data_IF_911307947888
#
_entry.id   IF_911307947888
#
_cell.length_a   1.000
_cell.length_b   1.000
_cell.length_c   1.000
_cell.angle_alpha   90.00
_cell.angle_beta   90.00
_cell.angle_gamma   90.00
#
_symmetry.space_group_name_H-M   'P 1'
#
loop_
_entity.id
_entity.type
_entity.pdbx_description
1 polymer ?
#
# COMPACT_ATOMS: atom_id res chain seq x y z
N UNK A 1 -45.67 29.08 45.41
CA UNK A 1 -44.73 27.94 45.39
C UNK A 1 -43.85 28.35 44.04
N UNK A 2 -42.95 28.98 44.17
CA UNK A 2 -41.84 29.59 43.07
C UNK A 2 -40.72 28.11 42.51
N UNK A 3 -40.36 27.59 41.57
CA UNK A 3 -39.02 26.59 41.09
C UNK A 3 -38.30 27.67 40.45
N UNK A 4 -37.31 27.25 41.36
CA UNK A 4 -36.02 28.46 40.99
C UNK A 4 -35.13 27.64 39.81
N UNK A 5 -35.01 27.48 38.94
CA UNK A 5 -34.03 26.65 37.60
C UNK A 5 -32.86 26.99 38.09
N UNK A 6 -32.23 26.31 38.80
CA UNK A 6 -30.64 26.19 38.52
C UNK A 6 -29.87 26.01 37.48
N UNK A 7 -29.17 26.88 36.45
CA UNK A 7 -28.54 26.94 36.11
C UNK A 7 -27.26 25.70 36.05
N UNK A 8 -27.28 24.82 35.27
CA UNK A 8 -25.90 23.84 35.61
C UNK A 8 -25.35 23.78 34.57
N UNK A 9 -23.87 24.87 34.48
CA UNK A 9 -22.51 24.64 33.73
C UNK A 9 -22.38 24.08 32.58
N UNK A 10 -22.09 24.13 31.43
CA UNK A 10 -21.68 24.08 30.60
C UNK A 10 -20.14 23.59 30.32
N UNK A 11 -19.78 22.04 30.96
CA UNK A 11 -18.73 21.86 30.99
C UNK A 11 -18.12 21.48 30.03
N UNK A 12 -17.31 22.87 29.06
CA UNK A 12 -16.52 22.75 27.47
C UNK A 12 -15.18 21.68 28.01
N UNK A 13 -15.15 20.40 27.28
CA UNK A 13 -14.20 19.38 27.39
C UNK A 13 -12.98 20.33 26.85
N UNK A 14 -11.67 20.70 27.25
CA UNK A 14 -10.66 21.36 27.03
C UNK A 14 -10.03 20.29 25.84
N UNK A 15 -10.42 20.92 24.46
CA UNK A 15 -9.51 20.14 23.69
C UNK A 15 -8.14 20.02 23.77
N UNK A 16 -7.56 18.73 23.83
CA UNK A 16 -6.34 18.13 24.26
C UNK A 16 -5.46 18.71 23.10
N UNK A 17 -4.21 19.62 23.49
CA UNK A 17 -3.33 19.91 22.55
C UNK A 17 -2.88 19.09 22.13
N UNK A 18 -2.80 18.62 20.35
CA UNK A 18 -2.22 17.76 20.28
C UNK A 18 -0.90 18.06 20.12
N UNK A 19 0.54 17.72 21.08
CA UNK A 19 1.85 18.02 20.92
C UNK A 19 2.43 18.12 19.20
N UNK A 20 3.21 19.04 19.37
CA UNK A 20 3.40 19.31 17.66
C UNK A 20 4.36 18.04 17.34
N UNK A 21 3.85 17.66 15.97
CA UNK A 21 4.63 16.46 15.63
C UNK A 21 5.95 17.08 14.90
N UNK A 22 7.07 16.10 15.07
CA UNK A 22 8.23 16.99 14.36
C UNK A 22 7.98 16.72 12.94
N UNK A 23 8.71 17.63 12.41
CA UNK A 23 9.23 18.19 10.93
C UNK A 23 9.15 16.74 10.51
N UNK A 24 8.59 16.40 9.55
CA UNK A 24 9.12 14.72 8.17
C UNK A 24 10.48 15.08 8.02
N UNK A 25 11.12 15.89 7.78
CA UNK A 25 12.64 16.49 7.87
C UNK A 25 13.65 16.00 9.24
N UNK A 26 12.69 15.91 10.01
CA UNK A 26 13.61 16.22 11.61
C UNK A 26 13.38 14.24 11.85
N UNK A 27 12.52 13.36 11.41
CA UNK A 27 12.36 12.30 11.71
C UNK A 27 13.19 11.34 11.56
N UNK A 28 14.11 10.84 12.53
CA UNK A 28 15.44 9.96 12.72
C UNK A 28 14.68 8.60 11.82
N UNK A 29 15.26 8.06 10.80
CA UNK A 29 14.72 7.11 10.53
C UNK A 29 15.06 5.78 10.96
N UNK A 30 13.80 4.97 11.21
CA UNK A 30 14.28 3.38 12.02
C UNK A 30 14.76 3.02 11.86
N UNK A 31 16.23 2.14 12.73
CA UNK A 31 17.33 1.24 11.79
C UNK A 31 16.90 -0.07 12.53
N UNK A 32 17.27 -1.10 11.47
CA UNK A 32 17.18 -2.60 11.83
C UNK A 32 17.88 -3.11 12.93
N UNK A 33 18.51 -4.45 13.43
CA UNK A 33 18.90 -4.72 14.48
C UNK A 33 20.36 -4.93 14.46
N UNK A 34 20.88 -4.33 12.52
CA UNK A 34 22.29 -4.30 12.66
C UNK A 34 22.92 -2.67 12.91
N UNK A 35 21.88 -1.54 12.95
CA UNK A 35 21.83 -0.47 12.94
C UNK A 35 21.71 0.47 11.35
N UNK A 36 21.85 -0.24 10.64
CA UNK A 36 20.48 0.10 9.06
C UNK A 36 19.44 1.05 8.87
N UNK A 37 19.28 2.09 7.88
CA UNK A 37 18.02 2.65 8.24
C UNK A 37 17.26 1.58 7.66
N UNK A 38 15.64 1.86 7.71
CA UNK A 38 14.85 0.98 7.04
C UNK A 38 14.00 1.38 5.94
N UNK A 39 14.52 2.82 5.60
CA UNK A 39 13.97 3.67 5.02
C UNK A 39 14.61 4.45 4.04
N UNK A 40 14.99 4.55 2.83
CA UNK A 40 14.15 3.93 1.87
C UNK A 40 14.10 2.27 1.94
N UNK A 41 13.29 1.59 1.03
CA UNK A 41 13.49 -0.22 1.05
C UNK A 41 15.06 -0.43 0.72
N UNK A 42 15.45 -1.62 1.13
CA UNK A 42 16.68 -2.36 0.87
C UNK A 42 16.69 -2.11 -0.95
N UNK A 43 18.00 -1.71 -0.89
CA UNK A 43 18.49 -1.54 -2.45
C UNK A 43 18.21 -2.73 -2.98
N UNK A 44 18.41 -4.55 -2.56
CA UNK A 44 17.62 -5.41 -3.24
C UNK A 44 16.28 -5.43 -3.62
N UNK A 45 15.51 -4.97 -2.46
CA UNK A 45 14.01 -4.90 -2.45
C UNK A 45 13.32 -3.68 -4.23
N UNK A 46 14.75 -2.76 -4.37
CA UNK A 46 14.49 -1.67 -5.00
C UNK A 46 14.65 -2.34 -6.72
N UNK A 47 15.81 -3.12 -6.61
CA UNK A 47 16.03 -3.44 -8.09
C UNK A 47 14.75 -4.65 -8.39
N UNK A 48 15.05 -5.57 -7.42
CA UNK A 48 13.60 -6.73 -7.72
C UNK A 48 12.33 -6.19 -8.56
N UNK A 49 12.01 -4.43 -7.89
CA UNK A 49 10.65 -3.66 -8.00
C UNK A 49 10.80 -3.18 -9.55
N UNK A 50 12.02 -2.80 -10.02
CA UNK A 50 12.64 -1.94 -11.13
C UNK A 50 12.52 -3.30 -12.29
N UNK A 51 13.27 -4.40 -12.04
CA UNK A 51 13.32 -5.99 -12.57
C UNK A 51 11.79 -6.18 -13.09
N UNK A 52 11.03 -6.22 -12.02
CA UNK A 52 9.53 -6.78 -12.17
C UNK A 52 8.76 -5.40 -13.24
N UNK A 53 9.25 -4.30 -12.95
CA UNK A 53 8.54 -3.24 -14.07
C UNK A 53 8.87 -3.29 -15.69
N UNK A 54 9.92 -3.62 -15.88
CA UNK A 54 10.59 -3.98 -16.90
C UNK A 54 10.17 -4.96 -17.14
N UNK A 55 9.81 -6.15 -17.15
CA UNK A 55 9.97 -7.33 -17.53
C UNK A 55 7.94 -7.48 -18.01
N UNK A 56 7.67 -7.13 -16.91
CA UNK A 56 5.73 -6.72 -17.36
C UNK A 56 5.91 -6.04 -18.45
N UNK A 57 6.41 -4.61 -18.68
CA UNK A 57 6.67 -3.90 -19.86
C UNK A 57 7.16 -4.59 -21.03
N UNK A 58 7.91 -5.28 -20.83
CA UNK A 58 8.67 -6.17 -21.80
C UNK A 58 7.66 -7.54 -22.66
N UNK A 59 7.06 -8.23 -21.39
CA UNK A 59 5.97 -9.32 -22.03
C UNK A 59 4.87 -8.59 -22.64
N UNK A 60 4.42 -7.57 -23.11
CA UNK A 60 3.33 -7.04 -23.61
C UNK A 60 2.36 -7.85 -23.19
N UNK A 61 1.75 -8.21 -21.79
CA UNK A 61 1.11 -8.31 -21.26
C UNK A 61 -0.13 -7.71 -20.81
N UNK A 62 -1.65 -8.30 -20.39
CA UNK A 62 -2.23 -7.43 -19.69
C UNK A 62 -1.96 -7.22 -18.21
N UNK A 63 -1.73 -6.27 -17.76
CA UNK A 63 -1.56 -5.95 -16.72
C UNK A 63 -2.26 -4.93 -15.86
N UNK A 64 -2.49 -5.00 -14.59
CA UNK A 64 -3.47 -4.27 -13.36
C UNK A 64 -2.64 -4.05 -12.85
N UNK A 65 -3.05 -2.34 -12.77
CA UNK A 65 -2.48 -1.75 -11.66
C UNK A 65 -3.81 -1.57 -10.45
N UNK A 66 -3.49 -1.72 -9.02
CA UNK A 66 -4.93 -1.79 -7.71
C UNK A 66 -4.05 -0.76 -6.56
N UNK A 67 -4.40 0.71 -6.98
CA UNK A 67 -4.18 1.46 -6.04
C UNK A 67 -5.34 1.45 -4.79
N UNK A 68 -4.88 1.79 -3.79
CA UNK A 68 -5.70 2.44 -2.43
C UNK A 68 -6.39 3.88 -3.16
N UNK A 69 -7.73 4.00 -2.26
CA UNK A 69 -8.54 5.19 -2.62
C UNK A 69 -8.68 6.52 -2.30
N UNK A 70 -7.34 6.58 -1.76
CA UNK A 70 -7.23 8.04 -0.77
C UNK A 70 -5.64 8.67 -2.64
N UNK A 71 -5.36 9.59 -2.02
CA UNK A 71 -4.44 10.33 -2.89
C UNK A 71 -3.15 9.65 -3.20
N UNK A 72 -2.62 9.26 -2.04
CA UNK A 72 -1.12 8.51 -2.00
C UNK A 72 -1.28 7.21 -3.08
N UNK A 73 -2.31 6.16 -2.95
CA UNK A 73 -2.56 5.07 -4.00
C UNK A 73 -2.78 5.99 -5.00
N UNK A 74 -4.19 6.60 -5.27
CA UNK A 74 -3.97 7.08 -6.61
C UNK A 74 -3.00 7.56 -7.39
N UNK A 75 -2.50 8.95 -7.21
CA UNK A 75 -1.00 9.21 -7.36
C UNK A 75 0.08 8.26 -7.68
N UNK A 76 0.27 7.30 -6.43
CA UNK A 76 1.33 6.49 -6.96
C UNK A 76 1.18 5.45 -7.98
N UNK A 77 -0.37 5.08 -8.23
CA UNK A 77 -1.19 4.15 -9.44
C UNK A 77 -1.03 5.02 -11.05
N UNK A 78 -1.06 6.51 -10.62
CA UNK A 78 -0.30 7.34 -12.09
C UNK A 78 0.93 6.85 -12.44
N UNK A 79 1.64 7.27 -11.46
CA UNK A 79 2.87 6.85 -11.66
C UNK A 79 3.57 6.05 -12.01
N UNK A 80 2.78 4.85 -11.17
CA UNK A 80 2.99 2.85 -12.55
C UNK A 80 2.37 3.56 -13.53
N UNK A 81 1.26 3.81 -14.27
CA UNK A 81 0.82 3.60 -15.27
C UNK A 81 1.50 4.39 -16.68
N UNK A 82 1.93 5.53 -15.72
CA UNK A 82 2.84 6.55 -16.89
C UNK A 82 4.36 5.77 -16.84
N UNK A 83 4.73 5.10 -15.93
CA UNK A 83 6.32 4.52 -15.90
C UNK A 83 5.70 3.26 -17.06
N UNK A 84 4.88 2.77 -17.06
CA UNK A 84 4.71 1.11 -17.93
C UNK A 84 4.27 1.89 -19.09
N UNK A 85 3.85 2.45 -19.82
CA UNK A 85 3.66 3.65 -20.83
C UNK A 85 5.22 4.01 -21.23
N UNK A 86 5.84 4.53 -20.77
CA UNK A 86 7.09 5.08 -20.79
C UNK A 86 7.85 3.59 -21.11
N UNK A 87 8.17 2.32 -20.17
CA UNK A 87 9.06 1.76 -20.53
C UNK A 87 8.07 0.85 -21.90
N UNK A 88 7.38 1.06 -22.85
CA UNK A 88 6.61 0.94 -24.04
C UNK A 88 5.57 -0.58 -24.02
N UNK A 89 5.21 -0.45 -22.37
CA UNK A 89 3.84 -0.96 -22.62
C UNK A 89 3.01 -0.71 -23.16
N UNK A 90 1.73 -1.12 -24.10
CA UNK A 90 1.06 -0.68 -24.70
C UNK A 90 0.03 -0.33 -23.70
N UNK A 91 -0.79 0.54 -23.96
CA UNK A 91 -2.16 1.07 -23.16
C UNK A 91 -3.61 0.58 -22.94
N UNK A 92 -3.52 0.03 -24.16
CA UNK A 92 -4.68 -1.58 -24.40
C UNK A 92 -4.41 -2.51 -23.57
N UNK A 93 -3.48 -2.85 -23.24
CA UNK A 93 -2.60 -4.20 -21.92
C UNK A 93 -3.00 -3.42 -20.69
N UNK A 94 -3.58 -2.48 -20.54
CA UNK A 94 -2.90 -1.43 -19.06
C UNK A 94 -4.32 -1.64 -18.40
N UNK A 95 -5.04 -1.85 -17.25
CA UNK A 95 -5.77 -1.87 -16.83
C UNK A 95 -5.85 -1.24 -15.18
N UNK A 96 -6.81 -0.47 -14.57
CA UNK A 96 -7.03 -0.13 -13.26
C UNK A 96 -8.22 -0.27 -12.52
N UNK A 97 -7.92 -1.34 -11.39
CA UNK A 97 -8.94 -2.07 -10.33
C UNK A 97 -9.04 -0.96 -9.08
N UNK A 98 -10.10 -0.04 -9.14
CA UNK A 98 -9.76 0.19 -7.85
C UNK A 98 -10.94 -0.75 -6.98
N UNK A 99 -10.55 -0.93 -6.06
CA UNK A 99 -11.31 -1.31 -4.97
C UNK A 99 -12.66 -1.00 -4.34
N UNK A 100 -13.82 -1.64 -4.02
CA UNK A 100 -14.82 -1.01 -3.76
C UNK A 100 -14.76 -0.33 -2.07
N UNK A 101 -15.33 0.80 -1.74
CA UNK A 101 -15.32 1.02 -0.51
C UNK A 101 -15.20 -0.13 0.85
N UNK A 102 -14.74 -0.16 1.87
CA UNK A 102 -14.71 -0.98 2.71
C UNK A 102 -14.63 -2.18 2.37
N UNK A 103 -13.76 -2.55 1.30
CA UNK A 103 -13.55 -3.73 1.10
C UNK A 103 -11.70 -3.66 0.98
N UNK A 104 -10.74 -4.35 1.43
CA UNK A 104 -9.61 -4.64 1.15
C UNK A 104 -9.19 -5.89 0.11
N UNK A 105 -7.75 -5.20 -0.79
CA UNK A 105 -7.58 -6.35 -2.08
C UNK A 105 -7.75 -7.34 -1.40
N UNK A 106 -7.51 -7.91 -0.36
CA UNK A 106 -6.99 -9.68 -0.36
C UNK A 106 -8.79 -10.35 -0.05
N UNK A 107 -9.51 -9.78 0.01
CA UNK A 107 -11.07 -10.11 0.36
C UNK A 107 -12.00 -10.74 -0.98
N UNK A 108 -12.12 -12.15 -1.14
CA UNK A 108 -12.50 -13.40 -2.19
C UNK A 108 -12.98 -12.95 -3.18
N UNK A 109 -13.84 -11.75 -2.97
CA UNK A 109 -14.89 -10.73 -4.02
C UNK A 109 -13.86 -10.24 -5.03
N UNK A 110 -12.99 -9.12 -4.30
CA UNK A 110 -11.98 -8.82 -4.88
C UNK A 110 -10.93 -9.23 -5.74
N UNK A 111 -10.42 -10.30 -5.20
CA UNK A 111 -9.51 -11.47 -6.02
C UNK A 111 -10.02 -11.98 -6.76
N UNK A 112 -11.43 -12.68 -7.28
CA UNK A 112 -12.08 -13.00 -8.13
C UNK A 112 -12.30 -12.02 -9.63
N UNK A 113 -12.54 -10.63 -8.92
CA UNK A 113 -12.88 -9.51 -9.82
C UNK A 113 -11.62 -9.09 -10.47
N UNK A 114 -10.18 -9.16 -9.69
CA UNK A 114 -8.76 -9.22 -10.45
C UNK A 114 -8.85 -10.24 -11.29
N UNK A 115 -8.75 -11.17 -10.80
CA UNK A 115 -9.05 -12.48 -11.61
C UNK A 115 -9.34 -12.85 -13.01
N UNK A 116 -10.37 -12.46 -12.87
CA UNK A 116 -11.63 -12.30 -14.01
C UNK A 116 -11.26 -11.30 -15.05
N UNK A 117 -10.37 -10.40 -14.75
CA UNK A 117 -9.38 -9.27 -15.70
C UNK A 117 -8.33 -10.41 -16.50
N UNK A 118 -8.27 -11.15 -16.16
CA UNK A 118 -6.54 -12.17 -16.78
C UNK A 118 -5.69 -11.45 -16.90
N UNK A 119 -4.99 -10.71 -15.76
CA UNK A 119 -4.20 -10.36 -15.98
C UNK A 119 -2.80 -11.31 -15.51
N UNK A 120 -1.43 -11.15 -16.54
CA UNK A 120 -0.35 -11.67 -16.52
C UNK A 120 0.27 -10.88 -15.05
N UNK A 121 0.61 -9.52 -14.77
CA UNK A 121 1.07 -8.99 -14.03
C UNK A 121 -0.23 -8.07 -13.02
N UNK A 122 -0.26 -8.32 -11.93
CA UNK A 122 -0.55 -7.26 -10.97
C UNK A 122 0.13 -6.41 -9.78
N UNK A 123 -0.02 -5.24 -9.85
CA UNK A 123 0.66 -4.33 -9.28
C UNK A 123 -0.45 -3.37 -8.31
N UNK A 124 0.16 -3.57 -6.84
CA UNK A 124 -0.71 -3.15 -5.90
C UNK A 124 0.09 -2.14 -5.14
N UNK A 125 -0.55 -1.16 -5.26
CA UNK A 125 0.23 0.28 -4.67
C UNK A 125 -0.42 1.23 -3.56
N UNK A 126 0.21 1.53 -2.36
CA UNK A 126 -0.39 1.64 -1.06
C UNK A 126 -1.32 1.22 -0.35
N UNK A 127 -1.62 0.05 -0.37
CA UNK A 127 -2.09 -1.07 0.34
C UNK A 127 -1.12 -2.85 -0.05
N UNK A 128 -1.62 -3.48 0.65
CA UNK A 128 -1.35 -4.73 0.57
C UNK A 128 -0.77 -5.01 2.00
N UNK A 129 -0.46 -5.09 2.20
CA UNK A 129 0.85 -5.19 3.32
C UNK A 129 0.40 -5.95 4.60
N UNK A 130 0.12 -7.25 4.42
CA UNK A 130 -0.37 -8.08 5.43
C UNK A 130 -0.30 -9.69 5.05
N UNK A 131 -0.18 -10.40 5.95
CA UNK A 131 -0.18 -11.89 5.69
C UNK A 131 -2.03 -12.32 5.21
N UNK A 132 -1.99 -12.91 3.87
CA UNK A 132 -2.98 -13.27 3.27
C UNK A 132 -2.44 -14.06 1.96
N UNK A 133 -3.75 -14.66 1.75
CA UNK A 133 -3.26 -15.88 0.35
C UNK A 133 -2.70 -14.74 -0.91
N UNK A 134 -2.53 -15.27 -1.89
CA UNK A 134 -1.41 -14.97 -3.19
C UNK A 134 -2.82 -13.71 -3.54
N UNK A 135 -2.22 -12.63 -4.52
CA UNK A 135 -3.38 -11.41 -4.71
C UNK A 135 -4.31 -11.83 -5.58
N UNK A 136 -4.05 -12.89 -6.38
CA UNK A 136 -4.83 -13.73 -7.06
C UNK A 136 -4.82 -15.09 -6.99
N UNK A 137 -6.03 -15.88 -6.94
CA UNK A 137 -5.88 -17.74 -7.15
C UNK A 137 -5.25 -17.83 -8.42
N UNK A 138 -4.07 -17.72 -8.69
CA UNK A 138 -3.17 -17.95 -10.46
C UNK A 138 -2.17 -17.97 -9.91
N UNK A 139 -1.28 -19.54 -10.30
CA UNK A 139 -0.12 -19.50 -10.66
C UNK A 139 0.43 -18.74 -11.39
N UNK A 140 -0.14 -18.15 -12.41
CA UNK A 140 0.42 -17.78 -13.59
C UNK A 140 0.36 -15.97 -13.86
N UNK A 141 -0.25 -15.46 -12.81
CA UNK A 141 -0.36 -14.04 -12.24
C UNK A 141 1.34 -14.11 -11.44
N UNK A 142 2.06 -12.85 -11.93
CA UNK A 142 2.76 -12.31 -11.40
C UNK A 142 2.28 -11.29 -9.91
N UNK A 143 2.71 -11.08 -8.89
CA UNK A 143 2.27 -9.72 -8.41
C UNK A 143 3.30 -9.10 -7.55
N UNK A 144 3.31 -7.97 -7.51
CA UNK A 144 4.19 -6.92 -6.98
C UNK A 144 3.17 -5.67 -5.99
N UNK A 145 4.02 -5.64 -4.94
CA UNK A 145 3.33 -4.87 -3.99
C UNK A 145 4.27 -3.78 -3.49
N UNK A 146 3.52 -2.54 -3.49
CA UNK A 146 4.30 -1.36 -3.12
C UNK A 146 3.79 -0.70 -2.15
N UNK A 147 4.29 -1.09 -0.79
CA UNK A 147 3.50 -0.34 0.13
C UNK A 147 4.30 0.49 1.96
N UNK A 148 4.02 1.30 2.06
CA UNK A 148 4.34 2.30 2.88
C UNK A 148 3.92 2.36 4.14
N UNK A 149 2.90 1.04 4.58
CA UNK A 149 2.04 0.46 6.39
C UNK A 149 3.04 -0.26 6.75
N UNK A 150 2.50 -0.31 7.79
CA UNK A 150 3.73 -0.91 8.89
C UNK A 150 3.21 -2.14 9.25
N UNK A 151 3.91 -3.18 8.60
CA UNK A 151 3.77 -4.86 8.55
C UNK A 151 5.27 -5.92 8.15
N UNK A 152 5.75 -6.71 9.18
CA UNK A 152 6.36 -7.89 8.47
C UNK A 152 6.14 -9.18 7.74
N UNK A 153 4.45 -8.94 7.12
CA UNK A 153 4.11 -9.65 6.66
C UNK A 153 3.56 -9.35 5.34
N UNK A 154 3.67 -10.43 4.59
CA UNK A 154 3.20 -9.92 3.10
C UNK A 154 2.15 -11.53 2.37
N UNK A 155 1.55 -10.65 1.28
CA UNK A 155 0.84 -12.41 0.49
C UNK A 155 1.71 -12.79 0.37
N UNK A 156 1.32 -14.57 0.27
CA UNK A 156 1.80 -15.41 -0.53
C UNK A 156 2.39 -15.03 -2.07
N UNK A 157 3.91 -15.11 -2.63
CA UNK A 157 4.37 -15.24 -4.06
C UNK A 157 4.51 -13.82 -4.36
N UNK A 158 4.43 -12.70 -3.04
CA UNK A 158 4.51 -11.06 -3.66
C UNK A 158 5.76 -11.07 -3.91
N UNK A 159 6.33 -10.46 -5.10
CA UNK A 159 7.98 -10.22 -4.90
C UNK A 159 8.58 -9.29 -4.38
N UNK A 160 7.71 -8.46 -4.27
CA UNK A 160 8.42 -7.07 -3.59
C UNK A 160 7.99 -6.90 -2.10
N UNK A 161 8.39 -7.10 -0.93
CA UNK A 161 7.99 -6.79 0.07
C UNK A 161 8.49 -5.50 0.88
N UNK A 162 7.93 -4.51 1.04
CA UNK A 162 8.31 -3.04 1.50
C UNK A 162 6.87 -2.85 2.33
N UNK A 163 7.32 -2.46 3.71
CA UNK A 163 6.57 -2.31 4.64
C UNK A 163 7.34 -1.39 6.03
N UNK A 164 6.69 -0.79 6.60
CA UNK A 164 6.80 0.00 7.67
C UNK A 164 7.92 -1.34 8.75
N UNK A 165 8.81 -2.00 9.03
CA UNK A 165 8.95 -3.66 9.65
C UNK A 165 8.85 -2.64 11.37
N UNK A 166 7.77 -3.66 12.15
CA UNK A 166 7.88 -3.60 13.72
C UNK A 166 9.08 -4.24 14.67
N UNK A 167 10.00 -3.44 15.04
CA UNK A 167 10.90 -4.17 16.38
C UNK A 167 10.02 -4.30 17.57
N UNK A 168 10.31 -5.74 17.77
CA UNK A 168 9.75 -6.18 18.87
C UNK A 168 10.58 -5.92 19.92
N UNK A 169 10.25 -5.08 20.86
CA UNK A 169 11.67 -4.72 22.00
C UNK A 169 11.79 -6.11 22.39
N UNK A 170 13.32 -6.33 22.76
CA UNK A 170 14.16 -7.57 23.03
C UNK A 170 13.82 -7.35 24.37
N UNK A 171 13.11 -7.95 25.44
CA UNK A 171 13.38 -8.05 26.72
C UNK A 171 14.37 -9.08 27.53
#
# INVERSE_FOLDING_TARGET
MKRKATDSDTNSKAKRQREPEADYCDVIPRKDGKGNALWPASEQSIERARSFLKECAASQSKTLIVPDKDADGLDAGVIIYKTLIALGLSPDLLDVHLINKNVSVHDEMERAAMLAKNPKCIIVVDQGSRAAPPVVDSVDTKSLIIDHHLSDEFPENAIVRYSLSKIKPTN
#
